data_IF_257062012559
#
_entry.id   IF_257062012559
#
_cell.length_a   1.000
_cell.length_b   1.000
_cell.length_c   1.000
_cell.angle_alpha   90.00
_cell.angle_beta   90.00
_cell.angle_gamma   90.00
#
_symmetry.space_group_name_H-M   'P 1'
#
loop_
_entity.id
_entity.type
_entity.pdbx_description
1 polymer ?
#
# COMPACT_ATOMS: atom_id res chain seq x y z
N UNK A 1 -0.48 4.23 -22.37
CA UNK A 1 0.98 5.14 -23.01
C UNK A 1 1.49 3.62 -23.90
N UNK A 2 1.11 2.45 -23.45
CA UNK A 2 1.70 1.20 -23.50
C UNK A 2 1.03 1.40 -25.36
N UNK A 3 -0.21 1.29 -25.70
CA UNK A 3 -1.05 1.05 -26.91
C UNK A 3 -0.67 1.92 -27.86
N UNK A 4 -0.28 3.30 -26.99
CA UNK A 4 -0.06 4.32 -27.92
C UNK A 4 1.42 4.32 -28.56
N UNK A 5 2.24 3.80 -27.74
CA UNK A 5 4.00 3.96 -28.58
C UNK A 5 3.92 3.00 -29.91
N UNK A 6 2.73 2.14 -30.24
CA UNK A 6 2.92 1.46 -31.37
C UNK A 6 1.79 1.84 -32.26
N UNK A 7 1.29 3.54 -31.97
CA UNK A 7 0.03 3.57 -33.17
C UNK A 7 0.50 4.43 -33.99
N UNK A 8 0.54 4.67 -35.17
CA UNK A 8 0.13 5.65 -36.00
C UNK A 8 0.40 6.99 -35.84
N UNK A 9 1.06 7.89 -35.61
CA UNK A 9 0.82 9.24 -35.10
C UNK A 9 1.01 9.79 -33.62
N UNK A 10 0.65 11.18 -33.28
CA UNK A 10 0.69 11.76 -31.60
C UNK A 10 -0.48 11.66 -31.30
N UNK A 11 -0.32 10.64 -29.85
CA UNK A 11 -1.18 10.81 -28.67
C UNK A 11 -1.26 11.50 -27.80
N UNK A 12 -2.20 12.04 -27.05
CA UNK A 12 -2.03 13.12 -26.15
C UNK A 12 -2.82 12.93 -24.71
N UNK A 13 -2.42 12.49 -23.53
CA UNK A 13 -2.92 12.08 -22.81
C UNK A 13 -3.45 13.73 -21.88
N UNK A 14 -4.36 13.44 -22.14
CA UNK A 14 -4.89 15.08 -20.66
C UNK A 14 -5.08 14.38 -19.56
N UNK A 15 -5.07 15.41 -18.38
CA UNK A 15 -5.29 14.70 -17.19
C UNK A 15 -4.58 13.45 -16.68
N UNK A 16 -3.65 13.07 -16.71
CA UNK A 16 -2.97 11.87 -17.08
C UNK A 16 -2.47 11.89 -15.38
N UNK A 17 -2.37 10.71 -15.04
CA UNK A 17 -2.18 9.86 -13.92
C UNK A 17 -0.79 10.31 -13.67
N UNK A 18 0.03 10.72 -12.41
CA UNK A 18 1.05 11.33 -12.31
C UNK A 18 1.86 10.08 -10.99
N UNK A 19 1.34 8.83 -10.76
CA UNK A 19 2.31 8.30 -9.76
C UNK A 19 3.23 7.72 -10.36
N UNK A 20 4.39 7.69 -9.21
CA UNK A 20 5.45 7.20 -9.91
C UNK A 20 5.58 5.95 -10.76
N UNK A 21 4.94 4.62 -10.54
CA UNK A 21 4.48 3.63 -11.53
C UNK A 21 4.38 4.34 -13.06
N UNK A 22 3.42 5.48 -13.29
CA UNK A 22 3.38 5.78 -14.30
C UNK A 22 4.83 6.32 -15.21
N UNK A 23 5.40 7.21 -14.25
CA UNK A 23 6.43 7.83 -14.54
C UNK A 23 7.79 6.22 -15.30
N UNK A 24 7.67 5.81 -14.03
CA UNK A 24 8.82 4.11 -14.54
C UNK A 24 8.24 3.71 -15.65
N UNK A 25 7.33 3.49 -15.97
CA UNK A 25 6.90 2.33 -17.19
C UNK A 25 6.92 3.37 -18.63
N UNK A 26 7.19 4.74 -18.29
CA UNK A 26 7.24 5.80 -19.71
C UNK A 26 8.82 5.50 -19.98
N UNK A 27 9.71 5.75 -18.63
CA UNK A 27 11.25 5.43 -18.62
C UNK A 27 11.58 4.09 -19.19
N UNK A 28 10.74 2.96 -19.05
CA UNK A 28 11.01 1.71 -19.52
C UNK A 28 10.83 2.03 -20.60
N UNK A 29 9.27 2.54 -21.32
CA UNK A 29 9.39 2.23 -22.87
C UNK A 29 10.11 2.95 -23.72
N UNK A 30 10.53 4.23 -23.15
CA UNK A 30 11.95 4.86 -23.49
C UNK A 30 13.00 4.07 -23.73
N UNK A 31 13.36 3.55 -22.70
CA UNK A 31 13.96 2.70 -22.68
C UNK A 31 14.47 1.31 -23.81
N UNK A 32 13.38 1.08 -24.51
CA UNK A 32 12.87 0.64 -25.44
C UNK A 32 12.73 1.37 -26.98
N UNK A 33 13.37 2.39 -26.74
CA UNK A 33 12.87 3.31 -27.75
C UNK A 33 11.77 3.70 -28.10
N UNK A 34 10.68 4.44 -27.12
CA UNK A 34 9.83 4.72 -27.10
C UNK A 34 9.74 6.71 -27.56
N UNK A 35 8.82 6.90 -28.09
CA UNK A 35 9.18 8.77 -27.68
C UNK A 35 7.73 9.10 -26.87
N UNK A 36 8.29 9.33 -25.44
CA UNK A 36 7.19 9.90 -24.54
C UNK A 36 7.88 11.21 -23.99
N UNK A 37 6.90 12.01 -23.63
CA UNK A 37 7.45 13.45 -23.14
C UNK A 37 6.03 13.88 -22.13
N UNK A 38 6.83 14.51 -21.17
CA UNK A 38 5.31 14.84 -20.09
C UNK A 38 5.61 13.66 -18.79
N UNK A 39 5.54 12.93 -18.79
CA UNK A 39 5.44 11.88 -17.71
C UNK A 39 5.62 12.64 -16.35
N UNK A 40 4.65 12.33 -15.39
CA UNK A 40 4.88 12.44 -13.87
C UNK A 40 4.15 14.12 -14.51
N UNK A 41 3.44 14.89 -15.42
CA UNK A 41 2.61 15.61 -15.30
C UNK A 41 0.81 15.18 -15.55
N UNK A 42 0.68 16.45 -15.88
CA UNK A 42 -0.91 15.93 -16.48
C UNK A 42 -1.42 15.68 -17.69
N UNK A 43 -0.01 15.93 -18.58
CA UNK A 43 -0.16 16.05 -20.08
C UNK A 43 1.19 15.28 -20.64
N UNK A 44 0.85 13.76 -21.23
CA UNK A 44 1.76 12.91 -21.74
C UNK A 44 1.78 12.97 -23.49
N UNK A 45 2.89 13.08 -24.10
CA UNK A 45 2.78 13.34 -25.19
C UNK A 45 3.64 12.30 -25.60
N UNK A 46 2.76 11.06 -26.30
CA UNK A 46 3.61 10.04 -27.37
C UNK A 46 3.20 10.08 -28.88
N UNK A 47 4.72 9.75 -29.26
CA UNK A 47 4.61 9.75 -30.74
C UNK A 47 5.28 8.26 -30.97
N UNK A 48 3.97 7.67 -31.91
CA UNK A 48 4.18 6.13 -32.42
C UNK A 48 5.32 6.12 -33.18
N UNK A 49 5.83 5.05 -32.90
CA UNK A 49 7.20 4.26 -33.65
C UNK A 49 6.47 2.64 -33.94
N UNK A 50 7.14 2.42 -34.75
CA UNK A 50 6.92 1.24 -36.08
C UNK A 50 7.31 -0.15 -35.21
N UNK A 51 8.05 -0.28 -34.16
CA UNK A 51 8.58 -0.88 -33.84
C UNK A 51 9.33 -0.38 -31.99
N UNK A 52 9.79 -1.24 -31.26
CA UNK A 52 10.12 -1.54 -29.94
C UNK A 52 11.67 -2.08 -30.35
N UNK A 53 12.70 -1.82 -29.73
CA UNK A 53 13.83 -2.62 -29.19
C UNK A 53 14.00 -2.94 -28.27
N UNK A 54 15.48 -3.70 -27.84
CA UNK A 54 15.62 -4.22 -26.30
C UNK A 54 16.17 -3.45 -25.49
N UNK A 55 16.43 -3.73 -24.11
CA UNK A 55 17.22 -3.24 -23.79
C UNK A 55 17.24 -3.52 -21.74
N UNK A 56 18.00 -3.22 -21.13
CA UNK A 56 18.39 -2.95 -19.64
C UNK A 56 17.33 -2.37 -18.69
N UNK A 57 16.79 -2.54 -17.82
CA UNK A 57 16.12 -1.39 -17.21
C UNK A 57 15.94 -1.86 -15.57
N UNK A 58 15.69 -1.14 -15.05
CA UNK A 58 15.87 -1.68 -13.25
C UNK A 58 14.07 -1.00 -12.81
N UNK A 59 13.34 -1.73 -12.72
CA UNK A 59 12.40 -1.15 -11.88
C UNK A 59 11.85 -0.82 -10.99
N UNK A 60 11.37 0.51 -10.58
CA UNK A 60 11.16 0.72 -9.32
C UNK A 60 10.38 0.20 -8.10
N UNK A 61 10.88 -0.05 -6.80
CA UNK A 61 10.63 -0.42 -6.18
C UNK A 61 8.97 -0.42 -5.51
N UNK A 62 8.49 -1.54 -5.29
CA UNK A 62 6.65 -1.69 -4.84
C UNK A 62 6.97 -0.23 -3.45
N UNK A 63 6.25 0.56 -3.98
CA UNK A 63 6.67 1.53 -2.42
C UNK A 63 5.01 1.40 -1.71
N UNK A 64 4.00 0.64 -2.44
CA UNK A 64 3.07 -0.27 -1.52
C UNK A 64 3.36 -1.05 -0.41
N UNK A 65 4.04 -2.11 -1.27
CA UNK A 65 4.48 -2.94 -0.15
C UNK A 65 5.56 -2.31 0.63
N UNK A 66 6.56 -1.52 0.23
CA UNK A 66 6.98 -0.87 1.60
C UNK A 66 6.37 -0.14 2.41
N UNK A 67 5.19 0.39 2.19
CA UNK A 67 4.20 1.10 3.59
C UNK A 67 3.61 0.08 3.40
N UNK A 68 3.49 -1.32 3.54
CA UNK A 68 2.57 -2.24 4.12
C UNK A 68 3.18 -2.82 5.15
N UNK A 69 4.85 -3.20 5.04
CA UNK A 69 5.71 -3.02 5.81
C UNK A 69 5.99 -2.27 7.20
N UNK A 70 6.17 -0.81 6.53
CA UNK A 70 6.24 -0.30 7.53
C UNK A 70 5.10 0.11 8.62
N UNK A 71 3.94 -0.06 8.06
CA UNK A 71 2.63 -0.18 8.92
C UNK A 71 2.42 -1.79 9.87
N UNK A 72 3.39 -2.65 9.25
CA UNK A 72 3.19 -3.85 9.97
C UNK A 72 4.20 -3.24 10.99
N UNK A 73 4.96 -2.48 11.36
CA UNK A 73 6.27 -2.33 12.36
C UNK A 73 5.29 -1.24 13.49
N UNK A 74 4.36 -0.47 13.17
CA UNK A 74 4.00 0.68 13.28
C UNK A 74 2.67 -0.23 14.40
N UNK A 75 1.95 -1.09 13.60
CA UNK A 75 0.90 -1.72 14.80
C UNK A 75 1.43 -2.60 15.85
N UNK A 76 2.46 -3.04 14.91
CA UNK A 76 3.75 -4.27 16.44
C UNK A 76 4.14 -3.80 17.67
N UNK A 77 4.12 -2.16 17.13
CA UNK A 77 4.82 -1.17 18.42
C UNK A 77 7.04 -1.52 18.06
N UNK A 78 6.93 -1.66 16.76
CA UNK A 78 8.03 -2.33 16.57
C UNK A 78 9.03 -1.39 15.86
N UNK A 79 10.24 -1.91 15.20
CA UNK A 79 11.09 -1.43 14.30
C UNK A 79 11.27 -2.11 13.27
N UNK A 80 11.64 -1.05 12.27
CA UNK A 80 11.91 -2.03 10.85
C UNK A 80 12.96 -0.83 9.78
N UNK A 81 13.59 -1.71 9.31
CA UNK A 81 14.45 -0.72 7.72
C UNK A 81 13.91 -1.36 6.71
N UNK A 82 13.20 -0.88 5.47
CA UNK A 82 13.29 -1.35 4.34
C UNK A 82 14.13 -0.60 3.64
N UNK A 83 15.23 -1.69 3.18
CA UNK A 83 16.64 -1.36 2.26
C UNK A 83 15.64 -1.65 0.60
N UNK A 84 16.41 -1.06 -0.31
CA UNK A 84 16.11 -0.64 -1.80
C UNK A 84 14.22 -0.21 -1.71
N UNK A 85 14.52 0.91 -1.07
CA UNK A 85 13.17 1.24 -1.03
C UNK A 85 13.32 2.93 -1.63
N UNK A 86 12.28 3.65 -1.75
CA UNK A 86 12.54 4.60 -2.98
C UNK A 86 11.71 6.16 -1.66
N UNK A 87 12.20 6.98 -0.86
CA UNK A 87 11.34 7.61 0.19
C UNK A 87 10.60 8.20 -0.45
N UNK A 88 11.31 9.59 -1.87
CA UNK A 88 10.51 10.31 -2.15
C UNK A 88 9.08 10.08 -2.67
N UNK A 89 9.02 8.54 -3.37
CA UNK A 89 7.98 8.24 -3.63
C UNK A 89 6.59 7.40 -2.44
N UNK A 90 7.08 8.07 -0.92
CA UNK A 90 5.93 7.68 0.46
C UNK A 90 5.70 8.68 0.78
N UNK A 91 5.87 10.59 0.35
CA UNK A 91 6.16 11.20 1.06
C UNK A 91 4.68 11.50 2.36
N UNK A 92 3.35 11.05 1.64
CA UNK A 92 2.21 11.13 2.42
C UNK A 92 2.01 10.55 3.35
N UNK A 93 2.40 8.88 2.93
CA UNK A 93 2.52 7.86 3.93
C UNK A 93 3.35 8.22 4.68
N UNK A 94 4.74 8.62 4.91
CA UNK A 94 5.42 8.63 5.71
C UNK A 94 4.95 9.90 6.24
N UNK A 95 4.80 10.96 6.31
CA UNK A 95 3.46 11.82 6.96
C UNK A 95 3.12 10.96 7.33
N UNK A 96 1.74 10.22 7.59
CA UNK A 96 1.11 10.49 8.23
C UNK A 96 1.46 9.06 9.32
N UNK A 97 2.80 8.42 9.10
CA UNK A 97 3.06 7.72 10.03
C UNK A 97 3.77 8.24 11.01
N UNK A 98 4.04 9.27 11.10
CA UNK A 98 5.18 10.46 12.16
C UNK A 98 3.67 10.96 12.47
N UNK A 99 2.61 11.17 11.89
CA UNK A 99 1.42 11.95 13.08
C UNK A 99 1.04 10.60 13.58
N UNK A 100 1.15 9.37 13.35
CA UNK A 100 1.06 8.29 13.93
C UNK A 100 1.80 8.09 15.43
N UNK A 101 2.74 8.69 15.52
CA UNK A 101 4.05 8.87 16.40
C UNK A 101 5.29 7.76 16.19
N UNK A 102 5.64 7.56 14.76
CA UNK A 102 6.71 6.69 14.12
C UNK A 102 7.85 7.72 14.16
N UNK A 103 8.67 7.07 14.63
CA UNK A 103 10.14 8.00 14.79
C UNK A 103 11.05 7.44 13.07
N UNK A 104 10.90 8.39 12.33
CA UNK A 104 11.20 7.59 10.90
C UNK A 104 12.26 8.68 10.25
N UNK A 105 13.46 7.59 10.04
CA UNK A 105 14.85 8.27 8.94
C UNK A 105 14.89 7.89 7.78
N UNK A 106 15.39 8.51 6.99
CA UNK A 106 15.26 7.97 5.50
C UNK A 106 16.83 8.45 4.90
N UNK A 107 16.92 7.47 4.17
CA UNK A 107 18.25 7.50 3.36
C UNK A 107 17.75 7.75 1.76
N UNK A 108 18.91 7.50 0.90
CA UNK A 108 18.87 7.42 -0.45
C UNK A 108 17.57 6.12 -1.01
N UNK A 109 18.19 4.99 -0.05
CA UNK A 109 17.78 3.89 -0.20
C UNK A 109 17.19 3.18 0.31
N UNK A 110 16.43 3.72 1.21
CA UNK A 110 16.12 3.14 2.89
C UNK A 110 15.35 4.01 3.55
N UNK A 111 14.62 3.54 4.15
CA UNK A 111 13.64 3.89 5.26
C UNK A 111 13.43 3.16 6.58
N UNK A 112 13.84 4.00 7.67
CA UNK A 112 13.49 3.24 8.92
C UNK A 112 12.49 3.50 9.66
N UNK A 113 11.77 2.86 10.26
CA UNK A 113 10.64 3.11 11.92
C UNK A 113 11.26 2.45 12.51
N UNK A 114 10.27 3.41 13.59
CA UNK A 114 10.71 2.98 15.14
C UNK A 114 9.79 3.63 15.92
N UNK A 115 9.03 2.66 16.60
CA UNK A 115 7.99 3.34 17.22
C UNK A 115 8.01 2.74 18.96
N UNK A 116 9.18 2.81 19.30
CA UNK A 116 10.10 3.04 20.39
C UNK A 116 8.98 1.98 21.45
N UNK A 117 8.43 0.95 21.24
CA UNK A 117 7.43 0.04 21.95
C UNK A 117 5.86 0.67 22.06
N UNK A 118 5.78 1.93 21.68
CA UNK A 118 4.60 2.81 21.68
C UNK A 118 3.32 2.40 21.04
N UNK A 119 2.36 2.61 20.78
CA UNK A 119 0.79 2.23 20.53
C UNK A 119 1.10 3.28 19.21
N UNK A 120 0.63 3.15 18.36
CA UNK A 120 0.26 4.54 17.49
C UNK A 120 -0.91 4.85 17.99
N UNK A 121 -0.99 6.37 17.28
CA UNK A 121 -2.14 7.18 17.93
C UNK A 121 -2.85 7.38 16.75
N UNK A 122 -4.21 7.45 16.67
CA UNK A 122 -5.26 8.01 15.25
C UNK A 122 -4.98 8.99 14.13
N UNK A 123 -5.22 8.55 13.23
CA UNK A 123 -4.70 9.78 11.92
C UNK A 123 -5.72 9.65 11.37
N UNK A 124 -6.24 11.06 10.99
CA UNK A 124 -7.28 11.51 9.90
C UNK A 124 -6.37 11.33 8.43
N UNK A 125 -7.04 10.54 7.37
CA UNK A 125 -6.22 10.12 6.19
C UNK A 125 -7.68 10.44 5.23
N UNK A 126 -7.14 11.15 4.17
CA UNK A 126 -8.05 11.30 2.66
C UNK A 126 -7.46 11.31 1.68
N UNK A 127 -7.86 9.98 0.69
CA UNK A 127 -6.92 9.30 -0.03
C UNK A 127 -7.44 10.00 -1.08
N UNK A 128 -6.02 10.34 -2.21
CA UNK A 128 -6.70 11.43 -3.38
C UNK A 128 -5.35 10.94 -4.28
N UNK A 129 -5.14 11.43 -5.62
CA UNK A 129 -4.48 11.61 -6.96
C UNK A 129 -3.10 11.50 -6.14
N UNK A 130 -1.87 10.85 -6.41
CA UNK A 130 -0.35 11.17 -6.29
C UNK A 130 -0.61 12.91 -6.68
N UNK A 131 0.86 13.72 -5.68
CA UNK A 131 1.08 12.77 -4.95
C UNK A 131 0.84 13.24 -3.48
N UNK A 132 -0.77 12.93 -3.47
CA UNK A 132 -1.83 13.18 -2.16
C UNK A 132 -0.99 11.31 -1.49
N UNK A 133 -2.47 11.20 -0.76
CA UNK A 133 -2.30 10.05 -0.33
C UNK A 133 -2.72 8.79 -0.80
N UNK A 134 -2.22 7.38 -0.95
CA UNK A 134 -2.58 6.37 -2.28
C UNK A 134 -3.68 6.02 -1.36
N UNK A 135 -4.84 5.36 -2.50
CA UNK A 135 -5.97 4.49 -2.23
C UNK A 135 -5.44 2.99 -1.85
N UNK A 136 -4.39 3.01 -2.23
CA UNK A 136 -3.45 1.22 -1.97
C UNK A 136 -2.83 1.23 -0.92
N UNK A 137 -2.93 2.39 0.05
CA UNK A 137 -2.54 2.11 1.56
C UNK A 137 -3.59 2.58 1.98
N UNK A 138 -5.21 2.51 1.84
CA UNK A 138 -6.18 3.02 2.66
C UNK A 138 -6.58 1.79 3.57
N UNK A 139 -6.53 0.90 3.20
CA UNK A 139 -6.82 -0.75 4.32
C UNK A 139 -5.68 -0.86 5.17
N UNK A 140 -4.45 -0.33 5.01
CA UNK A 140 -3.32 -0.25 6.33
C UNK A 140 -3.30 0.43 7.27
N UNK A 141 -3.54 1.58 6.63
CA UNK A 141 -4.37 2.67 7.85
C UNK A 141 -5.64 2.31 8.29
N UNK A 142 -6.66 1.97 7.80
CA UNK A 142 -7.68 1.45 8.42
C UNK A 142 -7.36 0.62 9.71
N UNK A 143 -6.47 -0.65 9.24
CA UNK A 143 -6.21 -1.40 10.52
C UNK A 143 -5.22 -0.70 11.30
N UNK A 144 -4.87 0.55 11.31
CA UNK A 144 -3.30 1.19 11.93
C UNK A 144 -4.31 2.22 12.84
N UNK A 145 -5.20 2.56 12.13
CA UNK A 145 -6.11 3.19 13.18
C UNK A 145 -7.09 2.44 13.87
N UNK A 146 -7.86 0.93 13.82
CA UNK A 146 -8.41 0.27 14.35
C UNK A 146 -7.54 -0.02 16.05
N UNK A 147 -6.40 -0.48 15.71
CA UNK A 147 -4.88 -0.50 16.91
C UNK A 147 -4.56 0.75 17.60
N UNK A 148 -5.04 1.64 16.92
CA UNK A 148 -4.53 2.97 17.62
C UNK A 148 -4.80 3.35 18.78
N UNK A 149 -4.21 4.32 19.25
CA UNK A 149 -4.99 5.09 20.80
C UNK A 149 -5.61 6.31 19.86
N UNK A 150 -6.75 6.24 20.30
CA UNK A 150 -7.88 7.25 19.74
C UNK A 150 -9.09 7.00 18.67
N UNK A 151 -9.63 7.98 17.97
CA UNK A 151 -10.79 7.93 17.25
C UNK A 151 -10.10 8.52 15.74
N UNK A 152 -9.84 7.67 14.49
CA UNK A 152 -9.58 8.36 12.89
C UNK A 152 -10.67 8.25 11.92
N UNK A 153 -10.56 9.18 11.42
CA UNK A 153 -10.89 9.02 10.18
C UNK A 153 -10.40 8.51 8.73
N UNK A 154 -10.81 7.76 8.14
CA UNK A 154 -10.42 7.42 6.45
C UNK A 154 -11.26 7.90 5.15
N UNK A 155 -11.28 8.74 4.58
CA UNK A 155 -11.80 9.06 3.68
C UNK A 155 -11.24 8.45 2.47
N UNK A 156 -12.23 7.85 1.96
CA UNK A 156 -11.85 7.36 0.21
C UNK A 156 -12.26 8.39 -0.79
N UNK A 157 -11.56 8.97 -1.63
CA UNK A 157 -12.14 9.42 -2.78
C UNK A 157 -11.58 9.12 -4.07
N UNK A 158 -11.06 8.20 -4.20
CA UNK A 158 -10.35 7.62 -5.40
C UNK A 158 -11.08 6.58 -6.04
N UNK A 159 -11.06 5.36 -4.88
CA UNK A 159 -11.92 4.03 -5.30
C UNK A 159 -13.22 3.81 -4.38
N UNK A 160 -14.40 4.38 -5.16
CA UNK A 160 -15.85 3.56 -4.41
C UNK A 160 -15.92 2.47 -3.99
N UNK A 161 -16.59 2.63 -2.68
CA UNK A 161 -17.12 1.35 -1.72
C UNK A 161 -15.64 0.62 -1.47
N UNK A 162 -14.62 0.81 -1.74
CA UNK A 162 -13.46 0.35 -1.23
C UNK A 162 -13.20 -0.17 0.84
N UNK A 163 -13.72 -0.92 0.93
CA UNK A 163 -14.44 -0.79 2.68
C UNK A 163 -14.70 -2.40 2.88
N UNK A 164 -14.56 -3.76 2.02
CA UNK A 164 -14.79 -4.34 2.45
C UNK A 164 -14.15 -5.36 3.75
N UNK A 165 -13.18 -4.90 3.77
CA UNK A 165 -12.05 -5.26 4.70
C UNK A 165 -12.35 -4.98 5.98
N UNK A 166 -13.06 -3.64 6.09
CA UNK A 166 -13.65 -3.04 7.70
C UNK A 166 -14.60 -4.36 8.23
N UNK A 167 -15.17 -5.09 7.30
CA UNK A 167 -16.42 -5.91 7.96
C UNK A 167 -15.31 -7.18 8.54
N UNK A 168 -14.37 -7.36 7.58
CA UNK A 168 -13.83 -8.55 8.02
C UNK A 168 -12.59 -8.25 9.40
N UNK A 169 -12.46 -6.86 9.39
CA UNK A 169 -11.79 -6.74 10.55
C UNK A 169 -12.58 -6.53 12.09
N UNK A 170 -13.91 -6.28 11.74
CA UNK A 170 -14.68 -6.51 13.03
C UNK A 170 -15.31 -7.71 13.11
N UNK A 171 -15.27 -8.66 12.40
CA UNK A 171 -14.93 -10.26 13.02
C UNK A 171 -14.04 -10.30 14.24
N UNK A 172 -13.08 -9.56 13.99
CA UNK A 172 -11.91 -9.52 14.31
C UNK A 172 -11.57 -8.65 15.68
N UNK A 173 -12.84 -8.51 15.92
CA UNK A 173 -13.06 -7.48 17.17
C UNK A 173 -13.01 -5.66 16.82
N UNK A 174 -12.44 -5.62 15.86
CA UNK A 174 -12.48 -4.15 15.47
C UNK A 174 -13.81 -3.46 15.49
N UNK A 175 -13.72 -1.71 16.02
CA UNK A 175 -14.54 -1.28 16.09
C UNK A 175 -14.71 -0.18 15.28
N UNK A 176 -15.53 -0.36 13.73
CA UNK A 176 -15.91 1.13 13.11
C UNK A 176 -16.95 0.93 12.38
N UNK A 177 -17.14 1.91 11.81
CA UNK A 177 -18.24 2.65 11.41
C UNK A 177 -18.39 3.17 10.10
N UNK A 178 -18.55 2.67 9.49
CA UNK A 178 -18.86 3.39 7.79
C UNK A 178 -20.03 4.03 7.50
N UNK A 179 -19.67 6.32 7.20
CA UNK A 179 -20.18 6.73 6.92
C UNK A 179 -20.31 7.04 5.74
N UNK A 180 -21.16 7.15 4.40
CA UNK A 180 -20.98 7.46 2.91
C UNK A 180 -19.51 6.81 2.26
N UNK A 181 -18.52 7.43 2.31
CA UNK A 181 -17.23 7.20 1.78
C UNK A 181 -16.08 7.93 3.05
N UNK A 182 -16.08 7.31 4.32
CA UNK A 182 -15.90 7.78 5.20
C UNK A 182 -15.33 6.95 6.17
N UNK A 183 -14.94 6.21 6.48
CA UNK A 183 -14.99 4.74 7.88
C UNK A 183 -13.95 5.53 8.83
N UNK A 184 -14.81 5.77 10.22
CA UNK A 184 -14.61 5.87 11.13
C UNK A 184 -13.90 4.91 12.61
N UNK A 185 -12.94 4.95 12.56
CA UNK A 185 -12.23 3.97 13.55
C UNK A 185 -11.67 4.30 15.10
N UNK A 186 -12.37 3.29 15.54
CA UNK A 186 -12.40 3.41 17.33
C UNK A 186 -11.56 2.39 17.41
N UNK A 187 -10.34 2.76 17.81
CA UNK A 187 -9.15 1.66 18.37
C UNK A 187 -9.21 0.84 19.46
N UNK A 188 -9.14 -0.48 19.37
CA UNK A 188 -9.28 -1.09 20.03
C UNK A 188 -7.86 -1.33 20.86
N UNK A 189 -7.51 -2.05 21.85
CA UNK A 189 -6.08 -2.45 22.46
C UNK A 189 -5.83 -3.16 21.68
N UNK A 190 -6.80 -4.65 21.21
CA UNK A 190 -6.66 -5.99 21.13
C UNK A 190 -7.40 -6.41 20.11
N UNK A 191 -6.94 -7.16 18.91
CA UNK A 191 -8.20 -7.77 17.96
C UNK A 191 -7.79 -9.37 18.82
N UNK A 192 -8.82 -10.30 18.28
CA UNK A 192 -9.05 -11.42 18.30
C UNK A 192 -8.71 -12.25 17.17
N UNK A 193 -8.45 -13.44 16.92
CA UNK A 193 -8.19 -14.51 15.65
C UNK A 193 -9.57 -14.60 15.22
N UNK A 194 -9.87 -14.65 13.79
CA UNK A 194 -10.64 -14.82 13.41
C UNK A 194 -10.57 -15.65 11.91
N UNK A 195 -11.53 -16.48 11.35
CA UNK A 195 -11.80 -16.90 10.04
C UNK A 195 -12.07 -15.62 9.37
N UNK A 196 -11.26 -15.22 8.14
CA UNK A 196 -11.70 -13.65 7.46
C UNK A 196 -10.92 -14.59 5.77
N UNK A 197 -12.02 -13.34 4.69
CA UNK A 197 -11.46 -13.81 3.67
C UNK A 197 -11.01 -12.35 3.24
N UNK A 198 -10.07 -12.96 2.49
CA UNK A 198 -9.55 -11.86 1.54
C UNK A 198 -10.36 -11.39 0.08
N UNK A 199 -10.32 -10.36 -0.13
CA UNK A 199 -11.00 -9.75 -0.91
C UNK A 199 -10.54 -8.59 -1.57
N UNK A 200 -9.64 -7.94 -1.89
CA UNK A 200 -8.72 -7.44 -3.12
C UNK A 200 -7.46 -7.75 -2.45
N UNK A 201 -6.90 -7.05 -3.12
CA UNK A 201 -4.67 -7.52 -3.23
C UNK A 201 -4.71 -6.68 -1.49
N UNK A 202 -5.21 -5.42 -1.57
CA UNK A 202 -4.46 -4.59 -0.49
C UNK A 202 -5.45 -4.65 1.01
N UNK A 203 -6.52 -5.09 0.78
CA UNK A 203 -7.63 -5.60 1.97
C UNK A 203 -7.21 -6.68 2.82
N UNK A 204 -6.56 -7.76 1.76
CA UNK A 204 -6.26 -8.97 1.95
C UNK A 204 -4.72 -8.83 2.78
N UNK A 205 -4.16 -8.04 2.35
CA UNK A 205 -2.46 -7.71 3.07
C UNK A 205 -2.56 -6.94 4.62
N UNK A 206 -3.82 -6.47 4.43
CA UNK A 206 -3.83 -5.90 6.10
C UNK A 206 -4.79 -6.82 6.61
N UNK A 207 -5.74 -7.83 6.53
CA UNK A 207 -5.85 -9.05 7.39
C UNK A 207 -4.75 -9.86 7.66
N UNK A 208 -3.85 -10.08 6.61
CA UNK A 208 -2.72 -10.81 7.20
C UNK A 208 -2.13 -10.29 8.30
N UNK A 209 -1.63 -8.70 8.48
CA UNK A 209 -1.05 -7.96 9.39
C UNK A 209 -1.52 -8.06 10.50
N UNK A 210 -3.01 -7.73 10.35
CA UNK A 210 -3.94 -7.42 11.32
C UNK A 210 -3.94 -9.42 12.20
N UNK A 211 -3.69 -10.43 11.51
CA UNK A 211 -3.49 -11.68 12.19
C UNK A 211 -2.41 -11.76 13.12
N UNK A 212 -1.48 -11.57 12.36
CA UNK A 212 -0.04 -11.22 12.98
C UNK A 212 0.21 -10.59 14.69
N UNK A 213 -0.95 -9.76 14.80
CA UNK A 213 -0.95 -8.79 16.03
C UNK A 213 -1.89 -9.07 16.71
N UNK A 214 -3.26 -9.70 16.74
CA UNK A 214 -4.47 -10.56 17.38
C UNK A 214 -4.12 -11.35 17.97
N UNK A 215 -4.69 -12.04 19.57
CA UNK A 215 -4.75 -13.14 20.39
C UNK A 215 -5.30 -14.32 19.66
N UNK A 216 -4.60 -15.14 19.83
CA UNK A 216 -4.89 -16.33 18.82
C UNK A 216 -4.85 -16.98 17.92
N UNK A 217 -5.64 -17.47 17.07
CA UNK A 217 -4.99 -17.93 15.41
C UNK A 217 -6.28 -16.93 14.30
N UNK A 218 -5.30 -16.71 13.30
CA UNK A 218 -6.17 -16.27 12.57
C UNK A 218 -5.93 -16.80 10.99
N UNK A 219 -7.17 -17.37 10.52
CA UNK A 219 -6.95 -18.06 8.76
C UNK A 219 -8.07 -17.02 8.27
N UNK A 220 -6.48 -16.45 6.90
CA UNK A 220 -7.04 -15.70 6.12
C UNK A 220 -7.73 -16.61 4.94
N UNK A 221 -8.56 -16.72 4.08
CA UNK A 221 -9.09 -17.27 3.20
C UNK A 221 -8.65 -16.48 2.03
N UNK A 222 -9.11 -17.17 0.34
CA UNK A 222 -8.57 -16.59 -0.78
C UNK A 222 -7.79 -15.89 -0.96
N UNK A 223 -6.42 -16.51 -0.52
CA UNK A 223 -4.88 -15.84 -0.11
C UNK A 223 -4.30 -15.41 -1.67
N UNK A 224 -4.96 -16.18 -3.02
CA UNK A 224 -4.86 -16.06 -4.28
C UNK A 224 -4.73 -14.56 -4.56
N UNK A 225 -5.44 -13.58 -4.16
CA UNK A 225 -5.71 -11.95 -3.89
C UNK A 225 -4.15 -11.35 -3.59
N UNK A 226 -3.78 -12.03 -2.54
CA UNK A 226 -2.20 -11.42 -1.99
C UNK A 226 -0.97 -11.55 -2.92
N UNK A 227 -1.21 -13.05 -3.69
CA UNK A 227 -0.02 -13.27 -4.77
C UNK A 227 -0.10 -12.65 -5.41
N UNK A 228 -0.79 -11.69 -5.89
CA UNK A 228 -0.87 -11.26 -7.09
C UNK A 228 -0.07 -9.90 -6.74
N UNK A 229 0.49 -9.76 -5.72
CA UNK A 229 1.34 -7.79 -5.88
C UNK A 229 2.29 -8.45 -4.27
N UNK A 230 2.32 -9.18 -3.38
CA UNK A 230 3.04 -9.83 -2.35
C UNK A 230 3.92 -10.93 -2.46
N UNK A 231 5.22 -10.74 -3.23
CA UNK A 231 5.81 -11.92 -3.50
C UNK A 231 5.90 -12.86 -1.81
N UNK A 232 5.64 -14.00 -1.49
CA UNK A 232 5.53 -14.69 -0.19
C UNK A 232 5.61 -13.62 0.86
N UNK A 233 4.57 -13.02 0.84
CA UNK A 233 4.72 -12.00 2.42
C UNK A 233 4.51 -13.17 3.43
N UNK A 234 4.69 -14.51 3.67
CA UNK A 234 4.33 -14.87 4.87
C UNK A 234 6.01 -15.05 5.04
N UNK A 235 6.79 -15.56 4.37
CA UNK A 235 8.24 -15.87 4.46
C UNK A 235 8.78 -14.18 5.01
N UNK A 236 8.60 -13.48 4.38
CA UNK A 236 8.97 -12.28 5.07
C UNK A 236 8.78 -11.93 5.86
N UNK A 237 7.34 -11.67 6.58
CA UNK A 237 6.63 -11.52 8.03
C UNK A 237 7.58 -12.58 8.90
N UNK A 238 7.74 -13.94 8.63
CA UNK A 238 8.17 -14.86 9.33
C UNK A 238 9.54 -14.42 9.42
N UNK A 239 10.19 -14.08 8.69
CA UNK A 239 12.14 -14.01 8.73
C UNK A 239 11.65 -12.18 10.01
N UNK A 240 10.88 -11.39 9.73
CA UNK A 240 10.62 -10.47 10.76
C UNK A 240 9.99 -10.90 12.71
N UNK A 241 9.86 -12.04 12.61
CA UNK A 241 9.05 -12.55 13.72
C UNK A 241 7.95 -12.94 13.60
N UNK A 242 7.11 -13.22 12.65
CA UNK A 242 5.74 -12.91 12.87
C UNK A 242 5.42 -14.20 12.67
N UNK A 243 4.13 -15.16 13.34
CA UNK A 243 4.39 -16.67 13.48
C UNK A 243 2.90 -16.85 12.42
N UNK A 244 3.33 -17.03 11.32
CA UNK A 244 2.79 -17.06 10.32
C UNK A 244 2.99 -18.45 9.36
N UNK A 245 2.00 -19.25 8.84
CA UNK A 245 2.32 -19.89 7.72
C UNK A 245 1.40 -20.16 6.94
N UNK A 246 1.91 -20.79 5.91
CA UNK A 246 0.78 -20.74 4.15
C UNK A 246 0.36 -22.35 4.55
N UNK A 247 -1.11 -22.32 4.91
CA UNK A 247 -1.55 -23.99 4.44
C UNK A 247 -2.03 -24.53 3.55
N UNK A 248 -2.14 -25.12 2.77
CA UNK A 248 -2.88 -25.79 1.62
C UNK A 248 -4.20 -26.18 2.23
N UNK A 249 -5.03 -25.49 1.30
CA UNK A 249 -6.59 -25.31 1.28
C UNK A 249 -7.06 -26.96 0.99
N UNK A 250 -8.06 -27.62 1.63
CA UNK A 250 -8.42 -28.62 1.61
C UNK A 250 -9.28 -28.48 0.15
#
# INVERSE_FOLDING_TARGET
MCAATLAEGTTIIENAAREPEIVDTANFLITLGAKISGQGTDRIVIEGVERLGGGVYRVLPDRIETGTFLVAAAISRGKIICRNAQPDTLDAVLAKLRDAGADIEVGEDWISLDMHGKRPKAVNVRTAPHPAFPTDMQAQFTLLNLVAEGTGFITETVFENRFMHVRELSRMGAHAEIESNTVICHGVEKLSGAQVMATDLRASASLVLAGCIAEGTTVVDRIYHIDRGYERIEDKLRALGANIERVKGE
#
